data_IF_103016577504
#
_entry.id   IF_103016577504
#
_cell.length_a   1.000
_cell.length_b   1.000
_cell.length_c   1.000
_cell.angle_alpha   90.00
_cell.angle_beta   90.00
_cell.angle_gamma   90.00
#
_symmetry.space_group_name_H-M   'P 1'
#
loop_
_entity.id
_entity.type
_entity.pdbx_description
1 polymer ?
#
# COMPACT_ATOMS: atom_id res chain seq x y z
N UNK A 1 47.67 -17.76 -28.44
CA UNK A 1 47.46 -17.64 -30.01
C UNK A 1 46.64 -16.32 -30.43
N UNK A 2 47.19 -15.47 -30.20
CA UNK A 2 46.68 -14.11 -30.52
C UNK A 2 46.76 -13.48 -32.10
N UNK A 3 45.78 -13.46 -32.28
CA UNK A 3 45.07 -13.36 -33.77
C UNK A 3 45.31 -11.65 -34.46
N UNK A 4 45.92 -11.23 -34.67
CA UNK A 4 46.58 -9.86 -35.73
C UNK A 4 45.15 -9.36 -36.98
N UNK A 5 44.59 -8.90 -36.34
CA UNK A 5 43.48 -8.61 -37.18
C UNK A 5 44.31 -7.03 -38.71
N UNK A 6 44.56 -7.43 -39.52
CA UNK A 6 44.84 -6.70 -40.50
C UNK A 6 43.86 -5.26 -41.14
N UNK A 7 44.07 -4.34 -40.50
CA UNK A 7 43.56 -2.74 -40.78
C UNK A 7 43.78 -2.53 -42.50
N UNK A 8 42.50 -2.86 -43.08
CA UNK A 8 42.11 -2.47 -44.95
C UNK A 8 41.20 -1.18 -44.48
N UNK A 9 42.06 -0.08 -45.41
CA UNK A 9 41.51 0.83 -45.99
C UNK A 9 40.11 2.14 -45.27
N UNK A 10 40.59 2.79 -44.55
CA UNK A 10 39.94 4.10 -44.15
C UNK A 10 39.43 4.69 -45.31
N UNK A 11 38.21 4.71 -45.83
CA UNK A 11 38.04 5.98 -46.68
C UNK A 11 37.92 7.22 -45.90
N UNK A 12 39.12 7.95 -46.74
CA UNK A 12 38.85 9.57 -45.86
C UNK A 12 37.70 10.24 -47.16
N UNK A 13 36.61 10.36 -46.64
CA UNK A 13 35.60 11.28 -47.06
C UNK A 13 35.87 12.56 -46.57
N UNK A 14 36.09 13.77 -47.07
CA UNK A 14 36.29 15.01 -46.79
C UNK A 14 34.69 15.77 -46.67
N UNK A 15 34.47 16.24 -45.28
CA UNK A 15 33.57 16.49 -44.62
C UNK A 15 32.96 17.61 -46.48
N UNK A 16 33.21 17.93 -46.85
CA UNK A 16 33.26 19.20 -48.17
C UNK A 16 32.30 18.62 -49.02
N UNK A 17 32.88 16.95 -49.68
CA UNK A 17 32.48 16.34 -50.39
C UNK A 17 30.82 15.48 -50.05
N UNK A 18 30.59 15.32 -48.84
CA UNK A 18 29.20 15.11 -47.77
C UNK A 18 28.28 15.97 -48.09
N UNK A 19 28.71 17.31 -47.54
CA UNK A 19 27.69 18.42 -47.28
C UNK A 19 27.11 18.73 -49.11
N UNK A 20 28.31 18.69 -49.95
CA UNK A 20 27.84 18.92 -51.21
C UNK A 20 26.99 17.72 -51.71
N UNK A 21 27.32 16.47 -51.59
CA UNK A 21 26.31 15.39 -52.17
C UNK A 21 24.97 15.94 -51.38
N UNK A 22 24.83 16.08 -49.81
CA UNK A 22 23.83 15.85 -49.60
C UNK A 22 23.09 17.52 -49.87
N UNK A 23 23.41 18.37 -50.26
CA UNK A 23 22.69 19.35 -50.86
C UNK A 23 21.97 19.46 -52.76
N UNK A 24 22.58 18.85 -53.32
CA UNK A 24 22.23 18.54 -54.52
C UNK A 24 21.28 17.30 -54.78
N UNK A 25 21.19 16.30 -53.59
CA UNK A 25 20.17 15.27 -53.62
C UNK A 25 18.83 15.17 -52.41
N UNK A 26 19.13 16.46 -51.89
CA UNK A 26 17.80 17.06 -51.15
C UNK A 26 16.59 17.71 -52.02
N UNK A 27 16.30 18.16 -52.86
CA UNK A 27 15.66 18.72 -53.46
C UNK A 27 14.90 18.04 -54.20
N UNK A 28 15.25 16.66 -54.61
CA UNK A 28 14.43 16.05 -55.85
C UNK A 28 14.00 14.91 -54.87
N UNK A 29 14.13 14.35 -53.78
CA UNK A 29 14.02 13.53 -52.59
C UNK A 29 12.79 14.19 -51.82
N UNK A 30 12.98 15.52 -51.53
CA UNK A 30 11.73 16.30 -50.92
C UNK A 30 10.45 16.44 -51.66
N UNK A 31 10.43 15.78 -53.08
CA UNK A 31 9.04 16.44 -53.62
C UNK A 31 8.46 15.01 -53.44
N UNK A 32 9.00 13.88 -53.94
CA UNK A 32 8.62 12.63 -53.60
C UNK A 32 8.53 11.98 -52.09
N UNK A 33 8.85 12.27 -51.16
CA UNK A 33 8.69 12.24 -49.79
C UNK A 33 7.58 12.83 -49.78
N UNK A 34 7.09 13.96 -49.82
CA UNK A 34 6.35 14.57 -49.40
C UNK A 34 4.67 14.16 -49.81
N UNK A 35 4.87 13.22 -50.74
CA UNK A 35 3.66 12.99 -51.25
C UNK A 35 3.35 11.26 -50.86
N UNK A 36 4.48 10.82 -50.48
CA UNK A 36 4.02 9.65 -50.10
C UNK A 36 3.48 9.44 -48.70
N UNK A 37 3.38 10.27 -47.89
CA UNK A 37 2.47 9.91 -47.26
C UNK A 37 0.99 9.78 -47.59
N UNK A 38 0.32 10.38 -48.18
CA UNK A 38 -0.85 10.99 -48.74
C UNK A 38 -1.03 9.65 -50.09
N UNK A 39 -0.18 9.32 -50.72
CA UNK A 39 -0.24 8.23 -51.31
C UNK A 39 -0.11 6.65 -51.22
N UNK A 40 0.13 6.86 -50.18
CA UNK A 40 -0.09 5.69 -48.70
C UNK A 40 -1.33 5.28 -48.06
N UNK A 41 -1.93 7.31 -47.92
CA UNK A 41 -3.28 7.50 -47.40
C UNK A 41 -4.50 7.28 -47.72
N UNK A 42 -4.26 6.64 -49.45
CA UNK A 42 -5.15 6.80 -50.45
C UNK A 42 -5.20 5.72 -50.61
N UNK A 43 -4.29 4.58 -50.43
CA UNK A 43 -4.30 3.00 -50.97
C UNK A 43 -4.57 2.39 -49.57
N UNK A 44 -4.50 2.81 -48.43
CA UNK A 44 -5.17 2.06 -47.34
C UNK A 44 -6.92 2.10 -47.36
N UNK A 45 -7.58 0.97 -48.32
CA UNK A 45 -8.18 0.59 -47.98
C UNK A 45 -8.99 0.03 -46.46
N UNK A 46 -9.48 1.49 -46.23
CA UNK A 46 -10.08 1.53 -44.73
C UNK A 46 -11.18 0.41 -45.10
N UNK A 47 -11.46 -0.55 -44.28
CA UNK A 47 -12.68 -1.60 -44.54
C UNK A 47 -13.98 -1.04 -44.17
N UNK A 48 -15.18 -0.65 -45.28
CA UNK A 48 -16.35 -0.09 -45.28
C UNK A 48 -16.99 0.46 -44.09
N UNK A 49 -16.35 0.07 -42.93
CA UNK A 49 -17.19 0.56 -41.68
C UNK A 49 -16.20 1.12 -40.38
N UNK A 50 -15.32 1.51 -40.91
CA UNK A 50 -14.49 2.76 -40.33
C UNK A 50 -14.52 3.99 -39.98
N UNK A 51 -15.83 4.09 -39.83
CA UNK A 51 -16.85 5.52 -39.36
C UNK A 51 -17.21 5.61 -38.12
N UNK A 52 -16.20 4.58 -37.41
CA UNK A 52 -16.68 4.47 -36.07
C UNK A 52 -16.37 5.65 -35.07
N UNK A 53 -17.01 6.95 -34.72
CA UNK A 53 -17.39 8.16 -34.11
C UNK A 53 -16.33 7.73 -32.32
N UNK A 54 -14.86 8.04 -32.94
CA UNK A 54 -14.43 7.60 -31.24
C UNK A 54 -14.61 8.59 -30.26
N UNK A 55 -15.21 8.45 -29.17
CA UNK A 55 -15.52 8.80 -27.93
C UNK A 55 -17.33 9.08 -28.05
N UNK A 56 -18.00 8.14 -28.53
CA UNK A 56 -19.18 7.93 -27.84
C UNK A 56 -19.16 7.41 -26.81
N UNK A 57 -20.49 7.73 -25.77
CA UNK A 57 -20.42 7.05 -23.87
C UNK A 57 -20.49 5.26 -24.04
N UNK A 58 -20.98 4.93 -25.26
CA UNK A 58 -21.04 3.35 -25.51
C UNK A 58 -19.30 2.84 -25.88
N UNK A 59 -18.85 3.40 -25.66
CA UNK A 59 -16.96 3.30 -26.08
C UNK A 59 -16.75 3.23 -24.79
N UNK A 60 -17.26 3.23 -23.58
CA UNK A 60 -16.42 3.37 -22.38
C UNK A 60 -17.19 3.21 -21.19
N UNK A 61 -16.56 2.43 -20.41
CA UNK A 61 -16.56 2.16 -18.84
C UNK A 61 -15.92 2.68 -17.99
N UNK A 62 -16.35 3.06 -17.16
CA UNK A 62 -15.51 3.85 -16.21
C UNK A 62 -15.71 2.92 -14.88
N UNK A 63 -14.45 2.92 -14.44
CA UNK A 63 -13.84 1.27 -13.44
C UNK A 63 -12.57 1.95 -12.83
N UNK A 64 -12.21 1.58 -11.75
CA UNK A 64 -10.89 1.26 -10.77
C UNK A 64 -9.94 0.45 -10.92
N UNK A 65 -8.53 0.52 -11.24
CA UNK A 65 -7.68 0.37 -11.44
C UNK A 65 -7.04 -1.04 -10.48
N UNK A 66 -6.88 -2.17 -10.62
CA UNK A 66 -7.14 -3.16 -9.24
C UNK A 66 -5.28 -4.03 -9.66
N UNK A 67 -4.46 -2.94 -10.15
CA UNK A 67 -3.26 -3.94 -10.22
C UNK A 67 -2.03 -3.16 -9.41
N UNK A 68 -2.46 -2.03 -8.08
CA UNK A 68 -1.68 -1.65 -6.95
C UNK A 68 -2.54 -1.11 -6.16
N UNK A 69 -2.28 -0.90 -5.04
CA UNK A 69 -3.08 -0.77 -4.35
C UNK A 69 -3.95 0.77 -4.04
N UNK A 70 -3.05 1.41 -4.89
CA UNK A 70 -3.58 3.10 -5.03
C UNK A 70 -5.26 3.05 -5.05
N UNK A 71 -5.38 2.22 -6.34
CA UNK A 71 -7.14 2.27 -6.61
C UNK A 71 -6.78 3.47 -7.55
N UNK A 72 -6.00 3.39 -8.61
CA UNK A 72 -6.21 4.51 -9.49
C UNK A 72 -7.85 4.74 -10.44
N UNK A 73 -8.60 5.83 -10.48
CA UNK A 73 -9.78 5.60 -11.63
C UNK A 73 -9.25 5.40 -12.81
N UNK A 74 -10.08 4.66 -13.63
CA UNK A 74 -9.67 4.47 -14.65
C UNK A 74 -11.07 4.54 -15.64
N UNK A 75 -10.49 4.55 -16.96
CA UNK A 75 -11.32 4.74 -18.25
C UNK A 75 -11.44 3.61 -18.98
N UNK A 76 -11.86 2.42 -19.53
CA UNK A 76 -12.20 1.52 -20.69
C UNK A 76 -12.10 1.67 -21.25
N UNK A 77 -11.79 1.72 -23.05
CA UNK A 77 -12.33 1.71 -24.25
C UNK A 77 -12.98 0.39 -24.96
N UNK A 78 -13.93 0.08 -25.13
CA UNK A 78 -14.22 -0.81 -25.95
C UNK A 78 -14.94 -0.70 -26.92
N UNK A 79 -14.81 -1.83 -27.99
CA UNK A 79 -15.20 -1.63 -29.30
C UNK A 79 -15.16 -2.72 -29.49
N UNK A 80 -16.68 -3.26 -30.39
CA UNK A 80 -17.19 -4.34 -30.79
C UNK A 80 -17.45 -5.89 -29.20
N UNK A 81 -17.88 -4.99 -28.10
CA UNK A 81 -17.89 -5.72 -27.22
C UNK A 81 -16.19 -6.19 -26.58
N UNK A 82 -15.45 -6.01 -27.09
CA UNK A 82 -13.97 -6.14 -26.34
C UNK A 82 -13.18 -4.93 -25.87
N UNK A 83 -12.91 -4.60 -24.44
CA UNK A 83 -11.54 -3.81 -24.22
C UNK A 83 -10.77 -3.88 -25.12
N UNK A 84 -9.97 -2.70 -25.51
CA UNK A 84 -8.88 -2.58 -26.21
C UNK A 84 -8.34 -1.32 -25.68
N UNK A 85 -8.15 -0.79 -24.68
CA UNK A 85 -7.69 0.38 -23.75
C UNK A 85 -7.79 0.40 -22.51
N UNK A 86 -6.97 0.68 -21.64
CA UNK A 86 -7.32 1.13 -20.37
C UNK A 86 -6.48 2.71 -19.98
N UNK A 87 -7.13 3.97 -19.70
CA UNK A 87 -6.31 4.68 -19.67
C UNK A 87 -7.23 5.42 -18.13
N UNK A 88 -6.39 6.26 -18.00
CA UNK A 88 -6.98 7.28 -16.81
C UNK A 88 -7.71 7.92 -16.59
N UNK A 89 -8.80 8.30 -15.61
CA UNK A 89 -10.24 8.60 -15.54
C UNK A 89 -9.71 10.44 -15.43
N UNK A 90 -10.03 11.12 -16.58
CA UNK A 90 -9.82 12.46 -16.35
C UNK A 90 -10.24 13.60 -14.87
N UNK A 91 -11.08 13.06 -14.36
CA UNK A 91 -11.88 13.11 -13.25
C UNK A 91 -11.25 13.12 -12.22
N UNK A 92 -10.20 12.35 -12.09
CA UNK A 92 -9.72 11.78 -10.78
C UNK A 92 -8.21 12.36 -11.18
N UNK A 93 -8.00 13.06 -9.45
CA UNK A 93 -6.60 14.08 -9.23
C UNK A 93 -5.85 12.68 -9.34
N UNK A 94 -6.39 11.32 -9.14
CA UNK A 94 -4.94 9.98 -8.88
C UNK A 94 -4.26 9.79 -10.49
N UNK A 95 -5.03 10.39 -11.53
CA UNK A 95 -4.77 10.35 -12.98
C UNK A 95 -4.69 11.35 -14.18
N UNK A 96 -5.18 12.08 -13.58
CA UNK A 96 -5.14 13.82 -14.24
C UNK A 96 -4.69 15.33 -13.09
N UNK A 97 -3.71 15.67 -13.79
CA UNK A 97 -3.46 17.21 -12.68
C UNK A 97 -3.74 18.40 -13.71
N UNK A 98 -4.17 19.30 -13.66
CA UNK A 98 -5.86 19.35 -13.39
C UNK A 98 -6.64 18.41 -13.56
N UNK A 99 -7.37 17.96 -12.40
CA UNK A 99 -8.11 16.60 -13.14
C UNK A 99 -9.71 17.40 -13.65
N UNK A 100 -10.35 17.51 -14.24
CA UNK A 100 -11.68 17.65 -14.70
C UNK A 100 -12.38 17.90 -13.30
N UNK A 101 -13.63 19.15 -13.43
CA UNK A 101 -14.40 19.25 -12.49
C UNK A 101 -15.78 17.70 -12.55
N UNK A 102 -16.19 17.55 -11.49
CA UNK A 102 -16.59 16.05 -11.14
C UNK A 102 -17.98 16.71 -12.47
N UNK A 103 -18.41 18.10 -11.97
CA UNK A 103 -19.72 18.41 -12.80
C UNK A 103 -19.61 18.49 -14.32
N UNK A 104 -18.09 18.30 -15.18
CA UNK A 104 -17.92 18.35 -16.20
C UNK A 104 -19.09 16.89 -17.07
N UNK A 105 -19.99 17.46 -18.30
CA UNK A 105 -20.81 16.45 -18.77
C UNK A 105 -20.05 15.31 -19.12
N UNK A 106 -20.61 13.96 -19.20
CA UNK A 106 -19.35 12.61 -19.10
C UNK A 106 -19.15 13.07 -20.78
N UNK A 107 -19.98 13.03 -21.97
CA UNK A 107 -19.61 13.55 -23.40
C UNK A 107 -18.44 14.22 -23.67
N UNK A 108 -18.46 14.78 -23.12
CA UNK A 108 -17.32 16.28 -23.05
C UNK A 108 -15.69 15.82 -22.30
N UNK A 109 -16.07 14.79 -21.49
CA UNK A 109 -14.69 13.83 -20.56
C UNK A 109 -14.16 12.65 -21.52
N UNK A 110 -14.62 12.50 -22.97
CA UNK A 110 -14.82 11.28 -23.73
C UNK A 110 -13.52 11.28 -23.82
N UNK A 111 -13.13 12.31 -24.94
CA UNK A 111 -12.02 12.57 -25.45
C UNK A 111 -10.57 12.83 -24.74
N UNK A 112 -10.88 13.02 -23.53
CA UNK A 112 -10.01 13.52 -22.31
C UNK A 112 -9.50 11.97 -21.69
N UNK A 113 -8.03 12.18 -21.33
CA UNK A 113 -7.39 10.71 -21.10
C UNK A 113 -6.63 11.28 -19.85
N UNK A 114 -6.75 10.69 -18.58
CA UNK A 114 -5.41 10.67 -17.55
C UNK A 114 -4.42 9.69 -17.88
N UNK A 115 -3.58 9.87 -16.78
CA UNK A 115 -2.45 9.08 -17.10
C UNK A 115 -2.84 7.58 -16.65
N UNK A 116 -2.21 6.64 -16.66
CA UNK A 116 -1.98 5.11 -16.10
C UNK A 116 -0.59 4.62 -16.04
N UNK A 117 -0.29 3.95 -15.13
CA UNK A 117 0.93 3.03 -15.08
C UNK A 117 0.92 2.38 -16.08
N UNK A 118 2.10 1.71 -16.73
CA UNK A 118 2.05 0.43 -17.69
C UNK A 118 1.39 -0.66 -16.61
N UNK A 119 1.45 -0.79 -15.58
CA UNK A 119 0.74 -2.04 -15.18
C UNK A 119 -0.75 -2.03 -14.93
N UNK A 120 -1.13 -0.98 -15.02
CA UNK A 120 -2.65 -0.45 -14.80
C UNK A 120 -3.08 -0.70 -16.32
N UNK A 121 -2.25 -0.12 -17.39
CA UNK A 121 -2.06 -0.06 -18.95
C UNK A 121 -2.24 -1.79 -19.33
N UNK A 122 -0.93 -2.66 -18.85
CA UNK A 122 -1.51 -4.01 -19.18
C UNK A 122 -2.61 -4.56 -18.61
N UNK A 123 -3.51 -3.90 -17.60
CA UNK A 123 -4.33 -5.25 -16.98
C UNK A 123 -5.18 -5.67 -17.74
N UNK A 124 -5.61 -5.52 -19.39
CA UNK A 124 -6.36 -5.76 -20.47
C UNK A 124 -5.66 -7.34 -20.46
N UNK A 125 -3.93 -7.29 -20.80
CA UNK A 125 -3.84 -8.60 -21.26
C UNK A 125 -4.44 -9.75 -20.08
N UNK A 126 -4.49 -9.66 -18.80
CA UNK A 126 -5.34 -10.20 -17.80
C UNK A 126 -6.83 -10.97 -18.51
N UNK A 127 -7.69 -10.06 -18.90
CA UNK A 127 -8.65 -10.46 -19.05
C UNK A 127 -8.46 -11.36 -20.77
N UNK A 128 -7.70 -11.25 -21.62
CA UNK A 128 -7.55 -12.02 -22.63
C UNK A 128 -6.27 -12.97 -22.27
N UNK A 129 -5.80 -13.25 -21.69
CA UNK A 129 -4.70 -14.37 -21.21
C UNK A 129 -5.12 -15.60 -21.89
N UNK A 130 -4.08 -16.41 -22.61
CA UNK A 130 -4.28 -17.88 -22.69
C UNK A 130 -4.79 -18.72 -21.71
N UNK A 131 -3.83 -18.26 -20.46
CA UNK A 131 -4.21 -19.34 -19.30
C UNK A 131 -4.74 -18.46 -17.95
N UNK A 132 -5.73 -17.49 -18.69
CA UNK A 132 -6.98 -17.09 -17.97
C UNK A 132 -7.63 -18.56 -17.14
N UNK A 133 -8.35 -18.15 -15.77
CA UNK A 133 -8.72 -19.89 -15.50
C UNK A 133 -10.38 -19.49 -15.88
N UNK A 134 -11.13 -19.94 -16.38
CA UNK A 134 -12.72 -19.84 -16.92
C UNK A 134 -13.27 -20.95 -16.24
N UNK A 135 -12.70 -21.97 -16.12
CA UNK A 135 -13.33 -23.50 -15.37
C UNK A 135 -13.26 -23.48 -14.07
N UNK A 136 -13.91 -24.30 -12.86
CA UNK A 136 -13.32 -24.77 -11.70
C UNK A 136 -12.56 -26.28 -12.19
N UNK A 137 -11.02 -25.52 -11.74
CA UNK A 137 -10.04 -27.09 -11.48
C UNK A 137 -10.07 -27.87 -10.25
N UNK A 138 -10.09 -29.08 -10.39
CA UNK A 138 -9.95 -29.77 -9.67
C UNK A 138 -8.16 -30.89 -9.68
N UNK A 139 -7.63 -30.94 -8.78
CA UNK A 139 -6.07 -31.95 -8.86
C UNK A 139 -6.94 -33.00 -9.23
N UNK A 140 -5.29 -33.63 -10.38
CA UNK A 140 -5.79 -34.82 -10.78
C UNK A 140 -4.50 -35.52 -10.62
N UNK A 141 -3.98 -35.69 -9.92
CA UNK A 141 -2.37 -36.27 -9.03
C UNK A 141 -1.70 -35.22 -8.45
N UNK A 142 -0.85 -36.01 -7.80
CA UNK A 142 0.29 -35.65 -6.61
C UNK A 142 0.35 -34.00 -6.61
N UNK A 143 0.06 -33.52 -5.21
CA UNK A 143 0.49 -32.13 -4.94
C UNK A 143 1.42 -31.73 -5.51
N UNK A 144 1.43 -30.57 -6.38
CA UNK A 144 2.79 -29.89 -7.09
C UNK A 144 3.03 -30.22 -8.26
N UNK A 145 2.53 -31.62 -8.65
CA UNK A 145 2.38 -32.69 -9.95
C UNK A 145 1.85 -31.50 -11.42
N UNK A 146 0.64 -30.63 -11.57
CA UNK A 146 0.26 -29.51 -12.32
C UNK A 146 -0.60 -30.53 -12.80
N UNK A 147 -0.82 -31.50 -12.87
CA UNK A 147 -2.44 -32.57 -13.08
C UNK A 147 -3.64 -31.81 -12.35
N UNK A 148 -4.17 -31.52 -13.67
CA UNK A 148 -5.45 -31.14 -13.13
C UNK A 148 -6.84 -31.26 -14.29
N UNK A 149 -8.23 -31.42 -13.88
CA UNK A 149 -9.32 -32.05 -14.27
C UNK A 149 -10.34 -30.88 -14.39
N UNK A 150 -11.11 -30.54 -14.73
CA UNK A 150 -12.41 -29.53 -14.74
C UNK A 150 -13.36 -30.57 -14.30
N UNK A 151 -14.19 -29.52 -12.95
CA UNK A 151 -15.34 -30.16 -12.51
C UNK A 151 -16.57 -28.98 -12.42
N UNK A 152 -17.63 -29.70 -12.26
CA UNK A 152 -18.65 -28.57 -11.92
C UNK A 152 -18.69 -27.79 -11.11
N UNK A 153 -19.08 -26.63 -10.88
CA UNK A 153 -19.14 -25.50 -9.52
C UNK A 153 -19.65 -26.14 -8.58
N UNK A 154 -21.12 -26.38 -8.51
CA UNK A 154 -21.73 -26.95 -7.50
C UNK A 154 -20.87 -28.45 -7.01
N UNK A 155 -20.14 -29.37 -7.63
CA UNK A 155 -19.55 -30.18 -6.98
C UNK A 155 -18.46 -29.70 -6.58
N UNK A 156 -17.83 -28.78 -6.75
CA UNK A 156 -16.63 -27.87 -5.94
C UNK A 156 -16.98 -27.26 -4.88
N UNK A 157 -17.88 -26.78 -4.68
CA UNK A 157 -18.88 -26.30 -3.61
C UNK A 157 -19.39 -27.16 -2.47
N UNK A 158 -20.05 -28.34 -3.09
CA UNK A 158 -19.91 -29.62 -2.51
C UNK A 158 -18.58 -30.20 -1.94
N UNK A 159 -17.52 -30.50 -2.19
CA UNK A 159 -16.70 -31.01 -2.15
C UNK A 159 -15.97 -30.27 -1.03
N UNK A 160 -16.10 -29.04 -0.78
CA UNK A 160 -15.26 -27.47 -0.39
C UNK A 160 -16.08 -27.41 1.14
N UNK A 161 -17.44 -28.32 0.94
CA UNK A 161 -17.91 -27.26 2.11
C UNK A 161 -17.93 -29.22 2.91
N UNK A 162 -18.21 -29.99 2.50
CA UNK A 162 -18.68 -31.61 3.10
C UNK A 162 -17.39 -32.41 3.06
N UNK A 163 -16.16 -32.02 2.23
CA UNK A 163 -15.11 -32.67 2.67
C UNK A 163 -15.22 -34.35 1.74
N UNK A 164 -14.62 -35.07 2.09
CA UNK A 164 -14.83 -36.60 1.78
C UNK A 164 -13.15 -37.23 1.50
N UNK A 165 -13.72 -38.40 0.71
CA UNK A 165 -12.33 -39.34 0.05
C UNK A 165 -12.29 -38.45 -1.73
N UNK A 166 -12.29 -37.37 -1.81
CA UNK A 166 -11.84 -36.52 -2.51
C UNK A 166 -10.95 -37.24 -4.05
N UNK A 167 -9.62 -37.43 -3.29
CA UNK A 167 -8.63 -37.59 -4.29
C UNK A 167 -8.20 -39.54 -4.03
N UNK A 168 -8.77 -40.05 -4.17
CA UNK A 168 -8.70 -41.71 -3.34
C UNK A 168 -8.14 -42.57 -5.17
N UNK A 169 -8.98 -41.81 -6.22
CA UNK A 169 -7.84 -42.04 -7.16
C UNK A 169 -6.69 -42.21 -7.69
N UNK A 170 -5.95 -40.88 -6.48
CA UNK A 170 -4.57 -40.58 -6.66
C UNK A 170 -4.15 -41.71 -5.93
N UNK A 171 -2.67 -42.12 -6.75
CA UNK A 171 -1.69 -43.03 -5.90
C UNK A 171 -1.37 -42.10 -4.55
N UNK A 172 -1.28 -43.21 -3.77
CA UNK A 172 -1.01 -42.58 -2.45
C UNK A 172 -1.98 -41.83 -1.72
N UNK A 173 -3.15 -41.57 -1.91
CA UNK A 173 -3.80 -40.84 -1.66
C UNK A 173 -5.83 -41.62 -1.15
N UNK A 174 -5.22 -42.49 -1.08
CA UNK A 174 -6.48 -43.69 -1.70
C UNK A 174 -7.32 -43.56 0.11
N UNK A 175 -6.86 -43.66 0.65
CA UNK A 175 -7.33 -43.47 2.54
C UNK A 175 -7.49 -42.05 2.84
N UNK A 176 -6.95 -41.02 1.87
CA UNK A 176 -7.08 -39.75 2.69
C UNK A 176 -8.66 -39.50 2.42
N UNK A 177 -8.92 -38.85 3.90
CA UNK A 177 -10.16 -37.68 4.38
C UNK A 177 -9.95 -36.80 3.75
N UNK A 178 -10.28 -35.84 3.21
CA UNK A 178 -10.45 -34.09 3.56
C UNK A 178 -11.56 -34.05 4.41
N UNK A 179 -11.40 -32.81 5.31
CA UNK A 179 -12.08 -32.04 5.78
C UNK A 179 -13.16 -31.33 5.33
N UNK A 180 -13.91 -30.70 5.55
CA UNK A 180 -14.60 -29.84 4.23
C UNK A 180 -14.89 -28.74 5.19
N UNK A 181 -15.71 -27.65 5.21
CA UNK A 181 -15.33 -26.11 6.02
C UNK A 181 -16.86 -26.47 6.98
N UNK A 182 -17.63 -27.22 6.59
CA UNK A 182 -18.62 -27.79 7.58
C UNK A 182 -18.02 -27.78 8.76
N UNK A 183 -16.95 -29.24 8.99
CA UNK A 183 -16.68 -30.20 9.98
C UNK A 183 -15.43 -28.91 11.05
N UNK A 184 -15.00 -27.66 10.36
CA UNK A 184 -14.01 -26.87 11.10
C UNK A 184 -14.81 -25.95 11.72
N UNK A 185 -16.54 -25.38 10.96
CA UNK A 185 -17.16 -24.55 11.80
C UNK A 185 -17.83 -25.17 12.74
N UNK A 186 -17.07 -25.13 13.98
CA UNK A 186 -17.70 -26.15 15.28
C UNK A 186 -18.09 -25.34 16.26
N UNK A 187 -17.85 -23.49 16.39
CA UNK A 187 -18.15 -23.32 17.54
C UNK A 187 -19.29 -22.22 17.01
N UNK A 188 -20.30 -22.06 17.07
CA UNK A 188 -20.94 -20.88 16.45
C UNK A 188 -21.91 -20.05 17.44
N UNK A 189 -21.64 -19.88 18.75
CA UNK A 189 -22.28 -19.03 19.71
C UNK A 189 -21.04 -18.22 20.29
N UNK A 190 -21.51 -17.11 19.45
CA UNK A 190 -21.02 -15.41 19.46
C UNK A 190 -20.66 -15.64 20.55
N UNK A 191 -21.77 -15.11 21.58
CA UNK A 191 -21.61 -15.00 23.20
C UNK A 191 -20.94 -15.58 23.78
N UNK A 192 -20.48 -16.71 23.55
CA UNK A 192 -19.20 -18.20 23.83
C UNK A 192 -18.18 -17.87 23.96
N UNK A 193 -17.81 -17.44 22.20
CA UNK A 193 -17.08 -16.87 22.18
C UNK A 193 -15.71 -15.61 22.29
N UNK A 194 -17.00 -14.85 22.81
CA UNK A 194 -16.87 -13.38 23.21
C UNK A 194 -16.38 -13.81 24.86
N UNK A 195 -17.30 -14.56 25.42
CA UNK A 195 -16.37 -14.98 27.03
C UNK A 195 -15.14 -15.89 26.78
N UNK A 196 -15.18 -16.71 26.26
CA UNK A 196 -13.77 -17.14 26.25
C UNK A 196 -12.57 -16.65 25.80
N UNK A 197 -12.76 -15.69 24.50
CA UNK A 197 -11.63 -15.29 24.18
C UNK A 197 -11.63 -13.36 25.49
N UNK A 198 -12.30 -13.44 26.54
CA UNK A 198 -12.53 -12.60 27.73
C UNK A 198 -11.88 -13.09 28.55
N UNK A 199 -12.02 -14.46 28.43
CA UNK A 199 -11.59 -15.12 29.76
C UNK A 199 -9.54 -15.12 29.67
N UNK A 200 -9.70 -15.64 28.21
CA UNK A 200 -7.97 -15.56 28.24
C UNK A 200 -7.52 -14.46 28.03
N UNK A 201 -7.49 -13.29 27.67
CA UNK A 201 -7.22 -12.01 27.94
C UNK A 201 -7.12 -11.93 29.18
N UNK A 202 -7.83 -11.86 30.18
CA UNK A 202 -8.48 -11.25 31.49
C UNK A 202 -7.86 -12.19 32.66
N UNK A 203 -7.23 -13.60 32.42
CA UNK A 203 -7.63 -14.59 33.31
C UNK A 203 -6.10 -15.35 33.35
N UNK A 204 -6.00 -16.08 32.05
CA UNK A 204 -4.81 -16.76 31.62
C UNK A 204 -3.57 -15.76 31.01
N UNK A 205 -3.73 -14.94 29.87
CA UNK A 205 -2.74 -14.05 29.79
C UNK A 205 -1.80 -13.46 30.61
N UNK A 206 -2.48 -13.23 31.88
CA UNK A 206 -1.54 -11.99 32.93
C UNK A 206 -1.37 -12.99 33.87
N UNK A 207 -1.52 -14.33 34.18
CA UNK A 207 -1.07 -15.56 35.48
C UNK A 207 0.00 -15.75 35.45
N UNK A 208 0.96 -15.56 36.49
CA UNK A 208 2.08 -15.55 36.55
C UNK A 208 2.64 -16.85 36.57
N UNK A 209 4.14 -17.45 35.96
CA UNK A 209 4.20 -18.12 35.89
C UNK A 209 3.78 -19.64 35.04
N UNK A 210 4.64 -20.76 34.59
CA UNK A 210 3.61 -22.17 34.05
C UNK A 210 2.47 -22.91 34.40
N UNK A 211 2.54 -22.75 35.91
CA UNK A 211 1.89 -23.73 36.75
C UNK A 211 0.33 -22.50 37.23
N UNK A 212 0.60 -21.39 36.89
CA UNK A 212 -0.31 -20.36 37.12
C UNK A 212 -1.90 -20.19 36.23
N UNK A 213 -0.82 -20.33 34.85
CA UNK A 213 -1.50 -20.55 33.50
C UNK A 213 -1.79 -22.14 33.47
N UNK A 214 -1.15 -23.02 34.41
CA UNK A 214 -2.15 -24.57 34.09
C UNK A 214 -3.25 -24.34 34.97
N UNK A 215 -3.44 -23.53 35.84
CA UNK A 215 -4.65 -23.59 36.79
C UNK A 215 -5.72 -23.22 36.02
N UNK A 216 -5.18 -21.87 35.39
CA UNK A 216 -6.40 -20.92 35.13
C UNK A 216 -6.65 -21.64 33.26
N UNK A 217 -6.11 -22.95 33.02
CA UNK A 217 -6.28 -23.65 32.01
C UNK A 217 -7.76 -24.54 32.34
N UNK A 218 -7.51 -24.89 33.88
CA UNK A 218 -8.20 -26.04 34.37
C UNK A 218 -9.57 -25.52 34.49
N UNK A 219 -9.23 -23.81 35.33
CA UNK A 219 -10.57 -23.22 35.47
C UNK A 219 -11.26 -22.87 34.53
N UNK A 220 -10.87 -22.50 33.03
CA UNK A 220 -11.25 -22.20 31.58
C UNK A 220 -12.10 -23.25 31.43
N UNK A 221 -11.51 -24.93 31.65
CA UNK A 221 -11.98 -26.15 30.98
C UNK A 221 -13.60 -26.65 31.25
N UNK A 222 -13.33 -26.04 32.80
CA UNK A 222 -14.38 -26.47 33.63
C UNK A 222 -15.74 -25.52 33.22
N UNK A 223 -15.62 -24.44 33.46
CA UNK A 223 -16.20 -23.45 32.70
C UNK A 223 -17.23 -23.49 31.87
N UNK A 224 -16.28 -24.01 31.02
CA UNK A 224 -16.43 -24.13 29.28
C UNK A 224 -16.43 -25.80 28.88
N UNK A 225 -16.99 -26.41 29.66
CA UNK A 225 -16.67 -28.02 29.64
C UNK A 225 -17.81 -28.87 28.21
N UNK A 226 -18.72 -27.69 28.45
CA UNK A 226 -19.83 -28.27 26.76
C UNK A 226 -19.40 -27.90 25.58
N UNK A 227 -18.32 -27.29 25.56
CA UNK A 227 -17.68 -26.69 24.00
C UNK A 227 -16.13 -27.16 24.11
N UNK A 228 -15.24 -27.85 24.59
CA UNK A 228 -14.02 -28.27 24.57
C UNK A 228 -13.94 -29.17 23.31
N UNK A 229 -14.55 -29.57 23.05
CA UNK A 229 -15.11 -30.49 21.64
C UNK A 229 -14.76 -29.25 19.99
N UNK A 230 -15.48 -28.42 20.67
CA UNK A 230 -15.45 -26.84 19.64
C UNK A 230 -13.59 -26.61 19.50
N UNK A 231 -13.09 -26.57 20.52
CA UNK A 231 -11.64 -25.91 20.65
C UNK A 231 -10.29 -26.97 19.43
N UNK A 232 -9.31 -25.95 19.04
CA UNK A 232 -8.89 -26.96 18.43
C UNK A 232 -7.55 -27.31 19.35
N UNK A 233 -7.72 -27.21 20.49
CA UNK A 233 -6.89 -27.63 21.92
C UNK A 233 -7.36 -27.18 23.04
N UNK A 234 -8.29 -27.98 23.78
CA UNK A 234 -8.06 -27.46 25.02
C UNK A 234 -7.39 -26.64 26.29
N UNK A 235 -6.05 -27.49 25.94
CA UNK A 235 -4.61 -27.29 27.10
C UNK A 235 -3.93 -26.27 26.41
N UNK A 236 -4.60 -25.41 25.18
CA UNK A 236 -4.35 -24.40 24.69
C UNK A 236 -5.58 -23.78 23.98
N UNK A 237 -6.33 -22.80 25.44
CA UNK A 237 -7.56 -22.38 24.67
C UNK A 237 -7.18 -20.72 23.74
N UNK A 238 -5.93 -20.37 23.66
CA UNK A 238 -5.57 -19.24 23.17
C UNK A 238 -5.51 -19.60 21.33
N UNK A 239 -5.30 -21.00 21.15
CA UNK A 239 -5.69 -20.95 19.86
C UNK A 239 -7.17 -21.74 19.77
N UNK A 240 -8.39 -21.07 20.37
CA UNK A 240 -9.84 -20.69 20.01
C UNK A 240 -10.01 -21.83 19.24
N UNK A 241 -11.63 -21.82 18.84
CA UNK A 241 -12.29 -22.95 18.44
C UNK A 241 -11.43 -23.34 16.92
N UNK A 242 -12.15 -24.51 16.20
CA UNK A 242 -11.36 -25.19 15.01
C UNK A 242 -11.98 -24.64 13.75
N UNK A 243 -12.56 -23.48 13.83
CA UNK A 243 -12.72 -22.60 13.03
C UNK A 243 -11.61 -21.59 12.43
N UNK A 244 -10.84 -21.21 13.57
CA UNK A 244 -9.71 -20.92 13.30
C UNK A 244 -8.88 -21.73 12.35
N UNK A 245 -8.61 -22.86 12.00
CA UNK A 245 -8.00 -24.13 11.48
C UNK A 245 -8.38 -23.28 10.42
N UNK A 246 -9.27 -22.47 9.22
CA UNK A 246 -9.37 -22.05 8.79
C UNK A 246 -8.72 -20.38 8.40
N UNK A 247 -7.80 -20.48 7.62
CA UNK A 247 -6.44 -19.36 7.11
C UNK A 247 -7.19 -18.57 5.74
N UNK A 248 -7.43 -17.43 5.71
CA UNK A 248 -7.83 -16.56 4.76
C UNK A 248 -6.99 -15.44 4.37
N UNK A 249 -5.74 -16.30 3.38
CA UNK A 249 -5.09 -15.26 3.07
C UNK A 249 -5.16 -14.30 1.89
N UNK A 250 -4.77 -13.28 1.82
CA UNK A 250 -5.35 -12.17 0.87
C UNK A 250 -4.47 -11.42 0.27
N UNK A 251 -3.77 -10.92 -0.94
CA UNK A 251 -3.38 -9.92 -0.88
C UNK A 251 -3.94 -8.63 -1.43
N UNK A 252 -4.43 -8.40 -2.09
CA UNK A 252 -5.47 -7.25 -2.88
C UNK A 252 -6.94 -7.26 -2.43
N UNK A 253 -7.43 -7.11 -1.32
CA UNK A 253 -8.91 -7.11 -1.28
C UNK A 253 -9.28 -5.50 -1.06
N UNK A 254 -9.95 -4.98 -1.58
CA UNK A 254 -10.61 -3.60 -1.85
C UNK A 254 -12.15 -3.36 -1.84
N UNK A 255 -12.95 -2.20 -1.30
CA UNK A 255 -13.92 -1.97 -0.99
C UNK A 255 -14.95 -2.67 -1.62
N UNK A 256 -15.85 -3.08 -1.11
CA UNK A 256 -17.16 -3.94 -1.22
C UNK A 256 -16.40 -5.16 -0.94
N UNK A 257 -15.32 -6.19 -1.63
CA UNK A 257 -14.85 -7.36 -1.80
C UNK A 257 -14.17 -7.59 0.10
N UNK A 258 -13.48 -6.46 0.58
CA UNK A 258 -12.79 -6.46 1.81
C UNK A 258 -13.77 -7.06 2.99
N UNK A 259 -15.14 -6.35 2.94
CA UNK A 259 -16.08 -6.03 3.95
C UNK A 259 -16.96 -7.58 3.78
N UNK A 260 -17.36 -8.12 2.73
CA UNK A 260 -17.53 -9.34 2.32
C UNK A 260 -16.76 -10.65 2.75
N UNK A 261 -15.64 -10.67 2.06
CA UNK A 261 -14.77 -11.18 2.59
C UNK A 261 -14.26 -10.80 4.46
N UNK A 262 -14.70 -10.16 5.08
CA UNK A 262 -14.55 -10.26 6.46
C UNK A 262 -15.72 -10.60 6.76
N UNK A 263 -16.90 -10.44 6.78
CA UNK A 263 -18.05 -11.00 7.10
C UNK A 263 -18.29 -12.51 7.35
N UNK A 264 -17.40 -13.00 5.72
CA UNK A 264 -17.76 -14.48 5.94
C UNK A 264 -16.86 -14.95 6.92
N UNK A 265 -15.41 -14.98 6.79
CA UNK A 265 -14.44 -15.35 7.61
C UNK A 265 -14.36 -14.94 9.40
N UNK A 266 -14.46 -13.87 9.42
CA UNK A 266 -14.09 -13.71 10.84
C UNK A 266 -15.53 -13.15 11.68
N UNK A 267 -16.47 -12.54 10.89
CA UNK A 267 -18.36 -12.55 11.52
C UNK A 267 -19.21 -13.68 11.47
N UNK A 268 -18.95 -13.96 10.60
CA UNK A 268 -20.01 -15.77 10.31
C UNK A 268 -19.02 -17.06 10.31
N UNK A 269 -18.04 -17.12 10.24
CA UNK A 269 -17.24 -17.93 10.23
C UNK A 269 -16.32 -18.08 11.73
N UNK A 270 -16.31 -17.07 12.35
CA UNK A 270 -15.88 -17.08 13.73
C UNK A 270 -14.23 -17.66 13.47
N UNK A 271 -13.35 -17.38 12.20
CA UNK A 271 -11.83 -17.06 12.39
C UNK A 271 -11.46 -15.77 12.69
N UNK A 272 -10.24 -15.93 13.43
CA UNK A 272 -9.55 -14.92 13.51
C UNK A 272 -8.70 -14.77 12.38
N UNK A 273 -8.54 -15.92 11.84
CA UNK A 273 -7.03 -15.81 10.87
C UNK A 273 -6.97 -15.37 9.34
N UNK A 274 -7.57 -14.34 9.34
CA UNK A 274 -7.67 -13.02 8.15
C UNK A 274 -6.99 -12.33 7.64
N UNK A 275 -5.77 -12.91 7.17
CA UNK A 275 -4.59 -12.19 6.99
C UNK A 275 -4.32 -11.31 5.76
N UNK A 276 -4.09 -10.01 5.40
CA UNK A 276 -4.08 -9.26 4.59
C UNK A 276 -2.52 -8.43 4.24
N UNK A 277 -2.53 -8.16 3.20
CA UNK A 277 -1.15 -7.62 2.34
C UNK A 277 -0.46 -6.44 4.10
N UNK A 278 -1.81 -5.68 5.04
CA UNK A 278 -1.19 -4.75 5.53
C UNK A 278 -0.30 -5.39 7.10
N UNK A 279 -0.33 -7.02 7.10
CA UNK A 279 0.33 -7.52 8.26
C UNK A 279 1.66 -7.87 8.03
N UNK A 280 2.50 -7.51 6.15
CA UNK A 280 3.34 -7.89 5.99
C UNK A 280 4.43 -6.71 5.74
N UNK A 281 3.40 -6.06 5.36
CA UNK A 281 4.22 -4.28 4.71
C UNK A 281 4.17 -3.21 5.25
N UNK A 282 2.64 -3.27 5.34
CA UNK A 282 2.41 -1.55 6.43
C UNK A 282 1.87 -1.14 7.31
N UNK A 283 2.74 -2.00 8.07
CA UNK A 283 2.32 -2.35 9.72
C UNK A 283 2.81 -1.05 10.36
N UNK A 284 4.33 -1.17 10.04
CA UNK A 284 5.18 0.26 10.56
C UNK A 284 4.59 1.07 10.36
N UNK A 285 4.47 1.77 9.03
CA UNK A 285 3.47 2.97 8.70
C UNK A 285 2.67 3.22 9.68
N UNK A 286 1.75 2.80 9.65
CA UNK A 286 0.56 2.68 10.53
C UNK A 286 0.92 3.12 12.03
N UNK A 287 1.84 2.22 12.21
CA UNK A 287 1.92 2.27 14.23
C UNK A 287 2.93 3.32 14.25
N UNK A 288 3.64 3.64 13.24
CA UNK A 288 4.30 5.08 13.32
C UNK A 288 3.02 6.23 13.16
N UNK A 289 2.43 6.26 11.84
CA UNK A 289 1.47 7.20 12.05
C UNK A 289 0.45 7.49 13.53
N UNK A 290 0.20 6.51 13.74
CA UNK A 290 -0.51 6.19 15.45
C UNK A 290 -0.12 6.61 16.69
N UNK A 291 1.33 6.54 16.33
CA UNK A 291 2.04 7.06 17.45
C UNK A 291 2.67 8.65 17.61
N UNK A 292 2.65 9.13 16.34
CA UNK A 292 2.78 10.87 16.02
C UNK A 292 1.80 11.49 16.48
N UNK A 293 0.36 10.94 16.25
CA UNK A 293 -0.89 11.42 16.67
C UNK A 293 -1.40 11.34 18.15
N UNK A 294 -0.45 10.64 19.12
CA UNK A 294 -0.75 10.23 20.68
C UNK A 294 -0.74 11.94 21.43
N UNK A 295 -1.79 11.86 21.95
CA UNK A 295 -1.35 13.02 22.78
C UNK A 295 -1.69 12.39 24.41
N UNK A 296 -0.32 13.14 24.77
CA UNK A 296 -0.07 12.65 26.41
C UNK A 296 -1.48 13.48 27.08
N UNK A 297 -2.45 12.84 28.12
CA UNK A 297 -3.27 13.45 28.53
C UNK A 297 -3.87 12.55 29.89
N UNK A 298 -4.97 13.59 30.50
CA UNK A 298 -5.59 12.54 31.92
C UNK A 298 -6.88 11.42 31.17
N UNK A 299 -6.66 10.59 31.44
CA UNK A 299 -7.82 9.76 30.87
C UNK A 299 -8.91 9.41 31.97
N UNK A 300 -9.68 10.13 31.92
CA UNK A 300 -11.02 10.16 33.14
C UNK A 300 -11.62 8.78 33.72
N UNK A 301 -11.95 7.53 32.19
CA UNK A 301 -12.11 6.39 32.52
C UNK A 301 -11.27 5.84 33.09
N UNK A 302 -10.15 6.14 33.51
CA UNK A 302 -9.18 5.26 34.15
C UNK A 302 -8.45 6.07 35.60
N UNK A 303 -8.77 6.87 35.74
CA UNK A 303 -8.27 8.33 36.46
C UNK A 303 -6.90 8.79 36.58
N UNK A 304 -6.48 8.31 35.50
CA UNK A 304 -4.55 8.53 35.52
C UNK A 304 -4.03 8.99 33.84
N UNK A 305 -3.28 9.76 33.90
CA UNK A 305 -2.54 9.90 33.11
C UNK A 305 -2.03 9.26 31.98
N UNK A 306 -1.98 9.36 30.48
CA UNK A 306 -1.75 8.59 29.82
C UNK A 306 -1.28 8.94 28.27
N UNK A 307 -1.24 7.98 26.97
CA UNK A 307 -1.13 8.69 25.55
C UNK A 307 -2.15 7.99 25.09
N UNK A 308 -3.00 9.26 24.46
CA UNK A 308 -4.45 8.99 24.03
C UNK A 308 -4.47 9.70 22.87
N UNK A 309 -5.96 9.50 22.54
CA UNK A 309 -6.44 10.42 20.90
C UNK A 309 -5.73 9.80 19.80
N UNK A 310 -5.27 8.42 19.99
CA UNK A 310 -4.88 8.01 18.91
C UNK A 310 -5.61 7.96 17.53
N UNK A 311 -4.96 8.22 16.26
CA UNK A 311 -5.58 8.36 15.14
C UNK A 311 -4.80 7.23 14.24
N UNK A 312 -5.00 6.62 13.01
CA UNK A 312 -4.74 5.77 12.42
C UNK A 312 -4.88 6.70 10.78
N UNK A 313 -3.66 7.06 10.41
CA UNK A 313 -4.24 7.53 9.33
C UNK A 313 -2.37 7.42 8.52
N UNK A 314 -2.42 8.01 7.12
CA UNK A 314 -1.83 7.52 6.43
C UNK A 314 -0.79 9.00 6.02
N UNK A 315 0.13 9.26 6.26
CA UNK A 315 1.42 10.66 6.20
C UNK A 315 1.54 10.42 4.66
N UNK A 316 1.02 11.55 4.08
CA UNK A 316 1.69 11.60 2.74
C UNK A 316 2.27 12.81 2.71
N UNK A 317 3.78 12.93 1.96
CA UNK A 317 4.48 14.45 1.35
C UNK A 317 3.86 15.03 0.38
N UNK A 318 3.70 16.27 0.42
CA UNK A 318 3.04 17.00 -0.45
C UNK A 318 4.03 17.73 -1.51
N UNK A 319 4.27 16.44 -2.65
CA UNK A 319 5.43 16.28 -3.44
C UNK A 319 4.82 17.54 -4.06
N UNK A 320 3.68 18.18 -4.03
CA UNK A 320 3.11 19.39 -5.38
C UNK A 320 4.18 20.78 -4.49
N UNK A 321 4.09 20.52 -3.49
CA UNK A 321 4.54 22.40 -2.89
C UNK A 321 6.13 22.30 -2.53
N UNK A 322 6.67 21.13 -1.82
CA UNK A 322 7.79 20.97 -0.95
C UNK A 322 9.06 21.34 -2.16
N UNK A 323 9.60 21.94 -1.54
CA UNK A 323 11.13 22.70 -2.41
C UNK A 323 12.11 21.60 -1.85
N UNK A 324 12.15 20.75 -1.05
CA UNK A 324 13.21 19.57 -0.17
C UNK A 324 12.44 18.58 -0.20
N UNK A 325 13.03 17.37 -0.39
CA UNK A 325 12.39 16.48 0.10
C UNK A 325 13.53 15.19 0.15
N UNK A 326 13.65 14.09 0.90
CA UNK A 326 14.05 13.05 0.95
C UNK A 326 13.40 11.96 1.22
N UNK A 327 14.03 11.36 -0.31
CA UNK A 327 13.01 9.47 -0.21
C UNK A 327 14.15 8.66 1.00
N UNK A 328 13.89 7.82 1.34
CA UNK A 328 14.65 7.00 2.50
C UNK A 328 13.45 5.35 1.87
N UNK A 329 14.51 4.88 1.36
CA UNK A 329 13.78 3.37 0.81
C UNK A 329 12.66 3.87 -0.08
N UNK A 330 12.43 4.48 -0.80
CA UNK A 330 11.41 5.10 -1.53
C UNK A 330 11.79 5.32 -2.76
N UNK A 331 10.77 4.43 -3.59
CA UNK A 331 10.93 4.79 -5.17
C UNK A 331 9.64 5.25 -5.97
N UNK A 332 9.10 6.30 -5.75
CA UNK A 332 8.23 7.10 -6.28
C UNK A 332 8.53 7.02 -8.41
N UNK A 333 9.30 6.39 -8.90
CA UNK A 333 9.18 6.44 -10.18
C UNK A 333 9.00 4.91 -10.56
N UNK A 334 8.95 4.11 -9.89
CA UNK A 334 9.47 2.79 -10.46
C UNK A 334 8.77 1.89 -9.17
N UNK A 335 8.32 1.96 -7.87
CA UNK A 335 7.79 0.92 -7.03
C UNK A 335 7.02 1.49 -5.68
N UNK A 336 6.49 2.66 -5.93
CA UNK A 336 5.69 3.21 -4.65
C UNK A 336 4.14 3.16 -5.20
N UNK A 337 3.55 3.30 -4.58
CA UNK A 337 1.52 3.76 -5.02
C UNK A 337 1.94 5.12 -5.42
N UNK A 338 0.73 4.98 -6.57
CA UNK A 338 0.53 5.89 -7.44
C UNK A 338 1.26 6.65 -8.06
N UNK A 339 2.37 5.90 -9.26
CA UNK A 339 3.06 6.83 -10.19
C UNK A 339 2.33 7.83 -10.92
N UNK A 340 1.00 7.72 -11.10
CA UNK A 340 0.39 8.64 -12.30
C UNK A 340 0.15 9.61 -11.34
N UNK A 341 0.11 10.07 -9.95
CA UNK A 341 -0.26 11.00 -8.82
C UNK A 341 1.02 11.69 -8.64
N UNK A 342 2.19 10.89 -8.43
CA UNK A 342 3.46 10.87 -7.70
C UNK A 342 4.12 11.78 -8.97
N UNK A 343 4.54 11.06 -9.50
CA UNK A 343 5.85 11.27 -10.99
C UNK A 343 5.62 12.51 -11.86
N UNK A 344 4.28 13.13 -12.24
CA UNK A 344 3.90 14.60 -12.53
C UNK A 344 4.57 15.49 -12.14
N UNK A 345 4.33 14.91 -10.88
CA UNK A 345 4.57 16.43 -9.75
C UNK A 345 5.57 16.36 -9.20
N UNK A 346 6.51 15.27 -9.01
CA UNK A 346 8.02 15.17 -8.76
C UNK A 346 8.84 16.01 -10.19
N UNK A 347 8.65 15.25 -11.29
CA UNK A 347 8.89 15.96 -12.60
C UNK A 347 8.80 17.18 -12.92
N UNK A 348 7.45 18.39 -12.25
CA UNK A 348 6.96 19.46 -12.75
C UNK A 348 8.00 19.99 -11.67
N UNK A 349 8.27 19.67 -10.71
CA UNK A 349 8.91 20.66 -9.87
C UNK A 349 10.56 20.54 -9.81
N UNK A 350 11.50 19.35 -10.52
CA UNK A 350 12.37 18.97 -11.17
C UNK A 350 12.65 19.97 -12.48
N UNK A 351 11.60 20.23 -13.14
CA UNK A 351 11.72 21.22 -14.75
C UNK A 351 11.49 22.51 -14.60
N UNK A 352 10.55 22.77 -13.24
CA UNK A 352 10.21 23.97 -13.02
C UNK A 352 11.77 24.70 -11.82
N UNK A 353 12.33 23.63 -11.72
CA UNK A 353 13.68 24.03 -10.59
C UNK A 353 13.24 24.13 -8.87
N UNK A 354 11.85 24.39 -8.56
CA UNK A 354 11.21 24.28 -7.71
C UNK A 354 11.78 23.11 -6.39
N UNK A 355 11.78 22.22 -7.14
CA UNK A 355 12.32 20.75 -6.16
C UNK A 355 13.36 20.48 -6.25
N UNK A 356 14.37 19.83 -5.06
CA UNK A 356 15.36 19.58 -5.17
C UNK A 356 15.23 18.52 -4.10
N UNK A 357 15.83 17.18 -4.39
CA UNK A 357 15.70 15.95 -3.22
C UNK A 357 16.87 14.93 -3.49
N UNK A 358 16.71 14.36 -2.13
CA UNK A 358 17.96 13.36 -1.97
C UNK A 358 17.34 11.85 -1.72
N UNK A 359 18.28 11.38 -2.24
CA UNK A 359 17.45 9.66 -1.52
C UNK A 359 18.59 9.00 -1.19
N UNK A 360 18.15 8.46 0.29
CA UNK A 360 18.46 7.46 0.54
C UNK A 360 18.32 6.46 0.51
N UNK A 361 19.10 5.35 -0.30
CA UNK A 361 18.96 3.75 -0.69
C UNK A 361 20.18 3.09 -0.64
N UNK A 362 20.29 2.17 -0.65
CA UNK A 362 21.50 1.26 -0.58
C UNK A 362 21.61 1.21 -2.30
N UNK A 363 20.90 0.84 -2.70
CA UNK A 363 20.68 0.87 -4.43
C UNK A 363 20.56 1.88 -4.99
N UNK A 364 21.22 2.37 -6.27
CA UNK A 364 20.90 3.19 -7.62
C UNK A 364 19.86 3.02 -8.10
N UNK A 365 18.94 3.62 -7.45
CA UNK A 365 17.16 3.44 -8.16
C UNK A 365 16.97 4.57 -9.35
N UNK A 366 16.09 4.65 -9.97
CA UNK A 366 15.45 5.19 -11.07
C UNK A 366 15.25 6.75 -9.88
N UNK A 367 14.70 6.60 -9.16
CA UNK A 367 14.79 7.45 -8.17
C UNK A 367 16.30 8.05 -7.85
N UNK A 368 16.94 8.02 -7.88
CA UNK A 368 18.62 8.13 -7.05
C UNK A 368 19.13 8.68 -8.64
N UNK A 369 18.40 8.35 -9.74
CA UNK A 369 18.96 8.97 -11.39
C UNK A 369 18.83 9.85 -11.51
N UNK A 370 17.95 10.63 -10.77
CA UNK A 370 17.45 11.92 -11.44
C UNK A 370 17.37 13.01 -9.53
N UNK A 371 17.95 12.31 -8.79
CA UNK A 371 18.24 12.98 -7.36
C UNK A 371 19.39 14.08 -7.54
N UNK A 372 19.24 15.57 -7.04
CA UNK A 372 20.41 16.03 -6.49
C UNK A 372 21.29 15.42 -5.60
N UNK A 373 21.08 14.47 -4.82
CA UNK A 373 22.17 13.86 -4.06
C UNK A 373 21.95 12.43 -3.94
N UNK A 374 22.75 11.10 -3.99
CA UNK A 374 22.43 9.58 -3.63
C UNK A 374 23.30 9.57 -2.31
N UNK A 375 22.56 9.11 -1.55
CA UNK A 375 23.49 8.11 -0.56
C UNK A 375 23.09 6.80 -0.31
N UNK A 376 24.37 6.40 -0.65
CA UNK A 376 24.02 5.23 -0.28
C UNK A 376 24.37 4.17 0.96
N UNK A 377 23.33 4.47 1.90
CA UNK A 377 23.40 4.12 3.39
C UNK A 377 23.34 2.30 3.18
N UNK A 378 24.19 2.11 4.16
CA UNK A 378 24.06 0.56 4.68
C UNK A 378 23.10 0.04 5.22
N UNK A 379 22.31 -0.52 4.29
CA UNK A 379 20.88 -1.16 5.11
C UNK A 379 20.39 -1.07 6.61
N UNK A 380 19.63 -0.64 7.11
CA UNK A 380 19.58 -0.74 8.55
C UNK A 380 19.94 0.19 9.25
N UNK A 381 20.88 1.33 8.22
CA UNK A 381 21.79 2.24 9.16
C UNK A 381 20.50 4.35 9.29
N UNK A 382 19.59 3.85 8.06
CA UNK A 382 18.72 4.83 8.20
C UNK A 382 18.67 5.37 9.18
N UNK A 383 18.06 5.00 10.91
CA UNK A 383 18.19 5.40 11.94
C UNK A 383 19.31 6.10 12.74
N UNK A 384 20.32 5.68 12.35
CA UNK A 384 21.77 6.06 13.25
C UNK A 384 21.79 7.63 11.83
N UNK A 385 21.28 7.78 10.42
CA UNK A 385 21.26 8.95 9.94
C UNK A 385 20.49 10.32 10.45
N UNK A 386 18.76 9.51 10.75
CA UNK A 386 18.10 10.18 11.29
C UNK A 386 18.61 10.96 12.46
N UNK A 387 19.44 10.32 13.54
CA UNK A 387 19.97 10.91 14.56
C UNK A 387 20.80 12.00 14.69
N UNK A 388 21.73 11.81 13.66
CA UNK A 388 22.67 12.38 13.24
C UNK A 388 22.36 13.79 12.63
N UNK A 389 21.52 13.41 11.53
CA UNK A 389 20.34 14.61 11.46
C UNK A 389 20.10 15.60 12.22
N UNK A 390 19.19 14.95 13.01
CA UNK A 390 18.82 15.60 14.72
C UNK A 390 19.68 16.37 14.68
N UNK A 391 21.04 15.64 15.84
CA UNK A 391 21.65 16.31 16.24
C UNK A 391 22.25 17.42 15.33
N UNK A 392 22.81 17.23 13.95
CA UNK A 392 22.98 18.62 13.53
C UNK A 392 22.17 19.76 13.49
N UNK A 393 20.58 19.49 14.06
CA UNK A 393 19.76 20.99 13.19
C UNK A 393 20.14 21.48 15.30
N UNK A 394 20.16 20.41 15.89
CA UNK A 394 19.43 20.91 17.54
C UNK A 394 21.11 21.71 17.80
N UNK A 395 22.20 20.97 17.73
CA UNK A 395 23.67 21.47 17.82
C UNK A 395 23.97 23.17 16.53
N UNK A 396 23.07 23.22 15.65
CA UNK A 396 23.23 24.37 14.79
C UNK A 396 21.74 25.74 14.92
N UNK A 397 21.40 25.08 15.89
CA UNK A 397 20.11 26.03 15.82
C UNK A 397 19.43 25.90 14.37
N UNK A 398 18.87 24.69 13.75
CA UNK A 398 18.24 25.16 12.64
C UNK A 398 16.82 24.41 12.52
N UNK A 399 16.75 24.70 13.94
CA UNK A 399 15.20 24.13 14.37
C UNK A 399 14.06 25.09 13.90
N UNK A 400 12.65 24.86 13.76
CA UNK A 400 11.66 25.98 14.06
C UNK A 400 11.25 26.04 15.25
N UNK A 401 11.89 27.14 16.29
CA UNK A 401 11.69 27.01 17.49
C UNK A 401 10.50 27.39 17.43
N UNK A 402 9.62 28.62 17.03
CA UNK A 402 8.25 28.97 16.67
C UNK A 402 7.72 27.58 17.33
N UNK A 403 7.73 26.91 16.22
CA UNK A 403 6.68 25.63 16.45
C UNK A 403 7.00 24.44 17.78
N UNK A 404 8.07 24.77 17.90
CA UNK A 404 8.74 23.69 19.42
C UNK A 404 7.96 24.38 20.58
N UNK A 405 7.70 25.56 20.59
CA UNK A 405 7.12 26.36 22.14
C UNK A 405 5.67 25.96 22.03
N UNK A 406 5.05 26.16 20.60
CA UNK A 406 4.35 25.54 20.53
C UNK A 406 3.46 24.26 21.55
N UNK A 407 3.49 24.53 22.46
CA UNK A 407 2.72 23.13 23.64
C UNK A 407 1.65 22.65 23.75
N UNK A 408 0.56 23.28 23.55
CA UNK A 408 -0.48 22.89 23.38
C UNK A 408 -1.68 23.11 22.07
N UNK A 409 -2.69 22.73 21.90
CA UNK A 409 -3.35 23.55 20.68
C UNK A 409 -3.94 25.22 21.46
N UNK A 410 -3.83 25.24 21.68
CA UNK A 410 -3.90 27.28 21.91
C UNK A 410 -2.88 28.16 21.38
N UNK A 411 -1.42 27.69 21.91
CA UNK A 411 -0.17 28.26 21.70
C UNK A 411 -0.50 28.06 19.93
N UNK A 412 -0.14 26.68 19.55
CA UNK A 412 -0.52 26.00 17.86
C UNK A 412 -1.56 27.68 17.38
N UNK A 413 -2.53 27.95 18.16
CA UNK A 413 -3.60 28.71 17.53
C UNK A 413 -3.52 29.68 17.07
N UNK A 414 -2.78 30.78 17.97
CA UNK A 414 -2.39 31.98 18.15
C UNK A 414 -1.37 31.91 17.01
N UNK A 415 -0.65 31.00 17.31
CA UNK A 415 0.70 31.20 16.28
C UNK A 415 0.06 30.51 14.34
N UNK A 416 -1.34 30.12 14.67
CA UNK A 416 -1.60 29.60 13.58
C UNK A 416 -0.91 28.23 13.00
N UNK A 417 -0.17 27.07 13.50
CA UNK A 417 0.09 26.59 13.47
C UNK A 417 -1.02 25.41 13.31
N UNK A 418 -1.29 23.77 12.57
CA UNK A 418 -2.04 23.05 12.72
C UNK A 418 -2.00 21.81 13.31
N UNK A 419 -0.90 21.95 14.15
CA UNK A 419 -0.34 20.70 15.19
C UNK A 419 0.94 21.55 16.19
N UNK A 420 0.83 21.25 17.60
CA UNK A 420 2.06 21.30 18.17
C UNK A 420 2.95 19.93 18.92
N UNK A 421 3.95 20.53 19.86
CA UNK A 421 4.23 19.20 20.46
C UNK A 421 4.47 19.20 21.60
N UNK A 422 5.46 18.11 22.45
CA UNK A 422 5.73 18.29 23.47
C UNK A 422 7.34 18.53 24.27
N UNK A 423 7.61 19.48 23.03
CA UNK A 423 9.12 20.32 23.37
C UNK A 423 9.60 20.64 24.35
N UNK A 424 8.66 21.63 24.81
CA UNK A 424 8.82 22.69 25.69
C UNK A 424 8.02 22.18 27.22
N UNK A 425 7.98 20.71 27.49
CA UNK A 425 7.11 20.38 28.17
C UNK A 425 8.17 20.14 29.83
N UNK A 426 8.73 19.97 30.68
CA UNK A 426 9.34 20.04 31.85
C UNK A 426 9.64 18.97 32.16
N UNK A 427 10.13 17.72 32.37
CA UNK A 427 10.56 16.59 32.33
C UNK A 427 11.21 16.67 34.21
N UNK A 428 10.79 15.62 35.21
CA UNK A 428 11.66 15.39 36.15
C UNK A 428 12.95 14.46 36.09
N UNK A 429 13.79 15.36 36.20
CA UNK A 429 15.32 14.42 37.06
C UNK A 429 15.85 13.71 38.20
N UNK A 430 15.43 12.55 37.87
CA UNK A 430 16.40 11.80 39.07
C UNK A 430 17.32 10.82 38.62
N UNK A 431 18.00 11.50 40.00
CA UNK A 431 19.43 10.57 39.60
C UNK A 431 20.26 10.65 37.98
N UNK A 432 20.43 11.80 38.00
CA UNK A 432 20.85 12.09 36.85
C UNK A 432 19.70 11.59 35.11
N UNK A 433 18.91 11.40 35.57
CA UNK A 433 17.94 10.60 34.33
C UNK A 433 17.28 11.13 34.55
N UNK A 434 16.21 11.44 32.89
CA UNK A 434 14.52 11.81 33.07
C UNK A 434 13.87 10.44 33.24
N UNK A 435 13.12 11.18 34.44
CA UNK A 435 11.77 10.41 34.02
C UNK A 435 10.00 10.82 33.97
N UNK A 436 9.31 11.06 34.65
CA UNK A 436 7.86 11.33 34.13
C UNK A 436 7.94 13.41 33.93
N UNK A 437 6.93 13.37 32.92
CA UNK A 437 6.38 14.73 32.45
C UNK A 437 6.55 15.68 34.11
N UNK A 438 7.07 16.72 34.30
CA UNK A 438 6.10 17.47 35.59
C UNK A 438 4.86 18.14 35.48
N UNK A 439 4.10 17.19 36.66
CA UNK A 439 2.96 18.04 36.88
C UNK A 439 3.16 19.27 37.77
N UNK A 440 1.49 20.47 37.45
CA UNK A 440 1.53 21.18 38.31
C UNK A 440 1.05 20.69 39.81
N UNK A 441 0.71 19.65 40.39
CA UNK A 441 0.45 19.16 40.99
C UNK A 441 1.95 18.63 42.19
N UNK A 442 2.93 18.45 41.64
CA UNK A 442 4.22 18.20 41.66
C UNK A 442 5.08 19.48 42.84
N UNK A 443 4.38 20.51 42.19
CA UNK A 443 4.84 21.65 42.74
C UNK A 443 4.15 22.55 43.31
N UNK A 444 2.96 22.44 43.61
CA UNK A 444 1.78 22.94 44.56
C UNK A 444 0.90 23.12 43.75
N UNK A 445 0.84 23.52 42.64
CA UNK A 445 0.16 24.14 41.66
C UNK A 445 -1.88 23.04 41.58
N UNK A 446 -2.76 24.28 42.11
CA UNK A 446 -4.11 23.20 42.34
C UNK A 446 -4.44 22.45 40.24
N UNK A 447 -5.35 21.38 41.16
CA UNK A 447 -5.73 20.25 40.10
C UNK A 447 -5.99 20.80 38.65
N UNK A 448 -6.64 22.30 38.72
CA UNK A 448 -6.67 22.81 37.16
C UNK A 448 -5.50 23.08 36.47
N UNK A 449 -4.38 23.09 36.88
CA UNK A 449 -3.35 23.11 35.92
C UNK A 449 -2.66 22.20 35.63
N UNK A 450 -2.72 21.53 34.28
CA UNK A 450 -2.61 20.33 33.66
C UNK A 450 -1.37 19.57 33.11
N UNK A 451 -0.57 20.74 33.14
CA UNK A 451 1.10 20.35 32.55
C UNK A 451 1.70 21.90 32.99
N UNK A 452 3.47 21.98 32.92
CA UNK A 452 4.17 22.58 33.86
C UNK A 452 5.31 22.86 32.51
N UNK A 453 5.44 23.93 32.00
CA UNK A 453 5.91 24.37 30.33
C UNK A 453 7.18 25.43 30.75
N UNK A 454 8.16 25.53 30.25
CA UNK A 454 9.27 26.85 30.57
C UNK A 454 8.83 27.90 29.73
N UNK A 455 8.32 29.03 30.25
CA UNK A 455 8.20 29.93 29.46
C UNK A 455 9.55 30.72 29.44
N UNK A 456 10.35 30.83 28.02
CA UNK A 456 11.80 31.47 28.20
C UNK A 456 10.89 33.47 27.58
N UNK A 457 11.70 33.94 28.04
CA UNK A 457 11.21 35.61 28.65
C UNK A 457 12.25 35.58 27.26
N UNK A 458 11.51 35.89 26.05
CA UNK A 458 12.26 36.41 24.70
C UNK A 458 13.38 38.13 25.43
N UNK A 459 14.30 38.42 25.80
CA UNK A 459 15.10 39.16 25.14
C UNK A 459 14.80 39.87 24.03
N UNK A 460 14.41 40.97 23.80
CA UNK A 460 13.88 41.96 22.75
C UNK A 460 15.07 42.23 21.34
#
# INVERSE_FOLDING_TARGET
MIVKVKEENRLETERRKFLKTTFTMFPLMAGAIAKLPQALAQNLDHPPNFSHQYHQPEDYLHTVCLGCNTGCPSKVRIHQGKAIKIVGNPYAPWTKWPHLDYSTPLVKSLSEEGAMCPRGEAGIMTVYDKYRLKKVLKRDGPRGSNKWKTIDFHQAVDEIVNGGKLFAHIPGEENRYVEGLKAIWALKDAKVMKEMAKFIEEEIYPAAGEEGKKQKINEFKEKFRDYLDALIDPDHPDFGPKNNQFLFVYGRLKGGRSEFFKRFVQDTFGSNNFHGHTTVCQGSLYFTGKAMSYQYGFDEKKSKFGWMGEKKFYWQGDLQHAKFVIFVGASPFEGNYGPPYRAPRITEGLVSGRLKYVVVDPRFSKTASQAWKWIPIKPGGEGALALGMIRYILENHRYDERYLTNANRAAAQEDKEPTWTNASWLIKIKDGRPTEFLRGSDIGLHKKTRTVVAQSQSSK
#
